data_IF_041201766359
#
_entry.id   IF_041201766359
#
_cell.length_a   1.000
_cell.length_b   1.000
_cell.length_c   1.000
_cell.angle_alpha   90.00
_cell.angle_beta   90.00
_cell.angle_gamma   90.00
#
_symmetry.space_group_name_H-M   'P 1'
#
loop_
_entity.id
_entity.type
_entity.pdbx_description
1 polymer ?
#
# COMPACT_ATOMS: atom_id res chain seq x y z
N UNK A 1 7.86 15.10 -3.04
CA UNK A 1 6.32 15.12 -4.17
C UNK A 1 5.06 15.75 -3.17
N UNK A 2 4.59 14.95 -2.45
CA UNK A 2 3.16 15.85 -1.79
C UNK A 2 3.63 16.80 -1.10
N UNK A 3 4.53 16.75 -0.04
CA UNK A 3 4.88 18.46 0.70
C UNK A 3 5.13 19.50 -0.85
N UNK A 4 5.71 18.96 -1.58
CA UNK A 4 5.85 20.78 -2.43
C UNK A 4 4.43 20.52 -3.43
N UNK A 5 3.56 19.71 -3.44
CA UNK A 5 2.37 19.80 -3.66
C UNK A 5 1.48 20.61 -2.84
N UNK A 6 1.76 20.21 -1.78
CA UNK A 6 1.20 21.37 -0.50
C UNK A 6 1.47 22.51 -0.69
N UNK A 7 2.98 22.38 -0.59
CA UNK A 7 3.64 23.87 -0.55
C UNK A 7 3.08 24.64 -1.86
N UNK A 8 3.18 24.63 -3.19
CA UNK A 8 2.29 24.78 -4.41
C UNK A 8 1.06 25.16 -3.85
N UNK A 9 0.40 24.77 -2.97
CA UNK A 9 -1.60 24.70 -3.26
C UNK A 9 -1.24 26.03 -2.13
N UNK A 10 -0.54 26.16 -1.14
CA UNK A 10 -0.58 26.89 -0.16
C UNK A 10 0.06 28.49 -0.93
N UNK A 11 0.88 28.64 -1.49
CA UNK A 11 1.96 29.68 -2.74
C UNK A 11 0.41 30.13 -3.55
N UNK A 12 -0.49 29.16 -4.58
CA UNK A 12 -0.99 29.43 -5.08
C UNK A 12 -2.88 30.20 -4.89
N UNK A 13 -2.76 29.60 -3.79
CA UNK A 13 -4.03 30.28 -3.15
C UNK A 13 -3.51 31.71 -2.70
N UNK A 14 -2.63 32.08 -2.11
CA UNK A 14 -2.56 33.47 -2.32
C UNK A 14 -2.03 34.17 -3.09
N UNK A 15 -1.65 33.55 -4.70
CA UNK A 15 -1.17 34.24 -5.44
C UNK A 15 -2.51 34.47 -6.56
N UNK A 16 -2.74 35.79 -6.79
CA UNK A 16 -3.52 36.72 -7.51
C UNK A 16 -4.45 36.04 -8.75
N UNK A 17 -3.41 35.16 -9.42
CA UNK A 17 -4.00 34.38 -10.46
C UNK A 17 -3.47 33.04 -10.52
N UNK A 18 -3.51 32.62 -9.36
CA UNK A 18 -3.12 30.61 -9.35
C UNK A 18 -1.83 30.50 -9.42
N UNK A 19 -1.03 31.28 -10.04
CA UNK A 19 -0.04 30.90 -10.81
C UNK A 19 1.54 31.05 -9.57
N UNK A 20 1.93 29.93 -9.41
CA UNK A 20 3.12 30.11 -8.06
C UNK A 20 4.59 30.43 -9.24
N UNK A 21 5.32 31.67 -9.10
CA UNK A 21 6.79 31.93 -9.73
C UNK A 21 7.57 31.49 -9.13
N UNK A 22 8.90 31.05 -9.63
CA UNK A 22 10.27 30.43 -9.16
C UNK A 22 10.48 30.45 -8.27
N UNK A 23 10.52 32.03 -7.93
CA UNK A 23 11.00 32.55 -6.22
C UNK A 23 10.13 31.97 -4.95
N UNK A 24 8.97 32.07 -5.56
CA UNK A 24 7.51 31.62 -3.99
C UNK A 24 8.36 29.97 -3.59
N UNK A 25 9.12 29.15 -4.50
CA UNK A 25 9.19 27.89 -3.95
C UNK A 25 11.24 27.13 -3.57
N UNK A 26 11.30 26.81 -2.33
CA UNK A 26 12.62 26.30 -2.07
C UNK A 26 13.61 25.45 -3.23
N UNK A 27 14.47 25.46 -4.14
CA UNK A 27 14.75 24.79 -5.03
C UNK A 27 14.39 23.22 -4.91
N UNK A 28 15.10 22.08 -3.66
CA UNK A 28 14.27 21.10 -3.71
C UNK A 28 12.46 20.73 -3.97
N UNK A 29 11.35 21.62 -3.84
CA UNK A 29 10.67 21.68 -4.36
C UNK A 29 10.24 21.81 -5.73
N UNK A 30 10.90 22.78 -6.50
CA UNK A 30 10.71 22.66 -7.62
C UNK A 30 11.46 21.60 -8.73
N UNK A 31 12.06 20.77 -8.54
CA UNK A 31 12.43 19.46 -9.22
C UNK A 31 11.09 18.33 -8.49
N UNK A 32 10.49 18.43 -7.78
CA UNK A 32 9.44 17.38 -7.08
C UNK A 32 8.38 18.40 -7.95
N UNK A 33 8.08 19.35 -8.01
CA UNK A 33 6.94 20.15 -9.04
C UNK A 33 6.85 19.52 -10.55
N UNK A 34 8.37 19.87 -11.19
CA UNK A 34 8.43 19.59 -12.41
C UNK A 34 8.20 17.65 -12.66
N UNK A 35 8.62 16.73 -11.64
CA UNK A 35 8.86 15.71 -11.59
C UNK A 35 7.35 15.08 -11.98
N UNK A 36 6.49 15.81 -11.21
CA UNK A 36 5.02 16.02 -10.81
C UNK A 36 4.16 16.37 -12.24
N UNK A 37 4.80 17.45 -12.68
CA UNK A 37 4.11 17.88 -14.19
C UNK A 37 4.29 16.61 -15.00
N UNK A 38 5.36 16.28 -14.99
CA UNK A 38 5.29 14.82 -15.92
C UNK A 38 4.04 13.56 -15.58
N UNK A 39 3.24 14.04 -14.62
CA UNK A 39 2.21 13.47 -14.15
C UNK A 39 1.29 13.53 -14.48
N UNK A 40 0.97 14.98 -14.79
CA UNK A 40 -0.47 15.56 -14.90
C UNK A 40 -0.84 16.39 -13.39
N UNK A 41 0.04 16.32 -12.71
CA UNK A 41 -0.68 16.84 -11.24
C UNK A 41 -0.06 18.53 -11.58
N UNK A 42 0.04 18.56 -11.99
CA UNK A 42 1.08 20.18 -12.18
C UNK A 42 1.12 20.42 -13.12
N UNK A 43 0.92 22.09 -13.29
CA UNK A 43 0.63 22.68 -15.09
C UNK A 43 1.65 23.51 -14.60
N UNK A 44 2.80 23.40 -16.04
CA UNK A 44 4.22 24.57 -16.07
C UNK A 44 3.45 25.26 -16.75
N UNK A 45 3.48 26.94 -16.71
CA UNK A 45 3.36 27.44 -17.39
C UNK A 45 4.12 27.26 -18.97
N UNK A 46 3.49 27.89 -19.89
CA UNK A 46 3.86 28.12 -21.48
C UNK A 46 4.47 28.85 -22.11
N UNK A 47 5.19 28.78 -23.09
CA UNK A 47 5.98 30.88 -23.41
C UNK A 47 4.81 31.56 -23.15
N UNK A 48 3.54 31.08 -23.56
CA UNK A 48 2.46 32.07 -23.84
C UNK A 48 2.21 32.90 -22.46
N UNK A 49 1.78 32.17 -21.69
CA UNK A 49 1.45 32.25 -20.22
C UNK A 49 2.58 33.37 -19.36
N UNK A 50 3.74 32.16 -19.61
CA UNK A 50 5.03 33.53 -18.93
C UNK A 50 5.17 34.42 -19.48
N UNK A 51 4.84 34.92 -20.69
CA UNK A 51 4.84 36.54 -21.42
C UNK A 51 3.43 37.28 -20.84
N UNK A 52 2.25 36.67 -20.60
CA UNK A 52 1.58 37.35 -19.80
C UNK A 52 1.71 37.32 -18.35
N UNK A 53 2.37 36.46 -18.01
CA UNK A 53 2.53 36.45 -16.21
C UNK A 53 3.87 37.70 -16.43
N UNK A 54 4.77 37.62 -17.12
CA UNK A 54 5.73 38.39 -17.45
C UNK A 54 5.14 40.51 -17.16
N UNK A 55 4.43 40.23 -18.31
CA UNK A 55 3.88 41.86 -18.46
C UNK A 55 3.01 41.84 -17.11
N UNK A 56 2.34 41.34 -16.43
CA UNK A 56 1.82 41.92 -15.17
C UNK A 56 2.29 41.97 -13.60
N UNK A 57 3.56 40.91 -14.29
CA UNK A 57 4.70 41.28 -12.97
C UNK A 57 5.64 42.46 -12.64
N UNK A 58 5.66 42.69 -14.06
CA UNK A 58 6.21 43.81 -14.70
C UNK A 58 7.85 43.48 -14.68
N UNK A 59 7.91 42.14 -14.53
CA UNK A 59 9.42 41.53 -14.43
C UNK A 59 9.20 39.96 -15.02
N UNK A 60 10.35 39.77 -16.13
CA UNK A 60 10.50 38.45 -16.73
C UNK A 60 9.94 36.97 -15.81
N UNK A 61 9.23 36.21 -16.45
CA UNK A 61 8.69 35.33 -15.24
C UNK A 61 9.08 34.04 -16.24
N UNK A 62 10.63 33.44 -16.05
CA UNK A 62 11.09 32.71 -16.45
C UNK A 62 10.22 31.23 -16.01
N UNK A 63 9.82 30.85 -15.31
CA UNK A 63 8.76 29.42 -14.75
C UNK A 63 7.76 29.96 -13.77
N UNK A 64 6.51 29.47 -14.06
CA UNK A 64 5.39 29.23 -12.90
C UNK A 64 4.57 28.32 -13.20
N UNK A 65 4.09 27.67 -11.87
CA UNK A 65 3.65 26.65 -12.17
C UNK A 65 2.27 26.63 -11.31
N UNK A 66 1.44 25.54 -11.54
CA UNK A 66 0.12 25.74 -10.52
C UNK A 66 -0.56 23.84 -10.52
N UNK A 67 -1.05 23.73 -9.25
CA UNK A 67 -1.83 22.56 -9.56
C UNK A 67 -3.32 22.41 -10.25
N UNK A 68 -3.28 21.86 -10.77
CA UNK A 68 -4.06 20.86 -11.64
C UNK A 68 -5.57 20.10 -11.15
N UNK A 69 -6.61 19.88 -11.42
CA UNK A 69 -7.79 19.34 -10.49
C UNK A 69 -7.23 18.31 -10.22
N UNK A 70 -6.57 17.53 -11.05
CA UNK A 70 -5.83 16.04 -10.30
C UNK A 70 -5.33 16.06 -9.40
N UNK A 71 -4.23 16.72 -9.41
CA UNK A 71 -3.16 17.41 -7.91
C UNK A 71 -3.80 17.79 -7.11
N UNK A 72 -5.10 18.80 -6.97
CA UNK A 72 -5.45 19.45 -6.00
C UNK A 72 -6.24 17.50 -5.27
N UNK A 73 -6.92 16.82 -6.25
CA UNK A 73 -7.96 15.68 -5.70
C UNK A 73 -6.64 14.73 -5.14
N UNK A 74 -5.72 14.46 -5.82
CA UNK A 74 -4.13 13.61 -4.86
C UNK A 74 -3.96 14.17 -3.24
N UNK A 75 -4.07 15.67 -3.55
CA UNK A 75 -3.81 16.45 -1.59
C UNK A 75 -5.10 16.05 -1.35
N UNK A 76 -6.11 16.44 -1.76
CA UNK A 76 -7.56 16.07 -1.03
C UNK A 76 -7.30 14.80 -0.54
N UNK A 77 -7.54 13.69 -1.23
CA UNK A 77 -7.32 11.87 -1.02
C UNK A 77 -6.15 11.98 0.18
N UNK A 78 -5.19 12.22 -0.09
CA UNK A 78 -4.07 12.47 0.63
C UNK A 78 -4.09 12.71 2.02
N UNK A 79 -4.81 13.81 2.16
CA UNK A 79 -5.28 14.36 3.53
C UNK A 79 -6.40 14.01 4.54
N UNK A 80 -7.40 13.50 3.36
CA UNK A 80 -8.18 12.70 4.14
C UNK A 80 -7.98 11.22 4.30
N UNK A 81 -7.57 11.03 3.12
CA UNK A 81 -6.47 9.38 3.64
C UNK A 81 -5.92 10.03 5.52
N UNK A 82 -6.39 8.65 6.39
CA UNK A 82 -5.65 8.68 7.67
C UNK A 82 -4.13 8.52 7.50
N UNK A 83 -3.74 9.66 7.93
CA UNK A 83 -2.11 9.26 7.65
C UNK A 83 -1.88 7.64 8.13
N UNK A 84 -1.25 6.64 8.05
CA UNK A 84 -1.12 5.53 8.72
C UNK A 84 -0.82 5.67 9.86
N UNK A 85 -1.56 5.53 10.95
CA UNK A 85 -1.54 5.83 12.40
C UNK A 85 -2.24 3.92 12.66
N UNK A 86 -1.47 3.27 11.80
CA UNK A 86 -0.78 2.02 12.42
C UNK A 86 0.67 1.77 11.64
N UNK A 87 1.50 2.11 12.38
CA UNK A 87 2.74 1.20 12.37
C UNK A 87 2.24 0.33 13.32
N UNK A 88 1.77 -1.22 12.82
CA UNK A 88 2.38 -2.44 14.10
C UNK A 88 3.49 -1.78 14.25
N UNK A 89 3.51 -2.07 15.30
CA UNK A 89 5.21 -2.06 16.36
C UNK A 89 5.61 -3.42 15.26
N UNK A 90 7.25 -2.78 15.35
CA UNK A 90 7.92 -3.64 14.41
C UNK A 90 7.82 -4.88 14.97
N UNK A 91 7.72 -6.15 14.66
CA UNK A 91 6.95 -7.52 14.83
C UNK A 91 7.00 -7.93 16.70
N UNK A 92 5.66 -7.95 17.06
CA UNK A 92 6.28 -8.30 18.59
C UNK A 92 6.76 -9.61 18.47
N UNK A 93 8.06 -9.63 19.86
CA UNK A 93 8.48 -11.08 19.68
C UNK A 93 8.44 -12.26 19.52
N UNK A 94 8.34 -12.66 18.58
CA UNK A 94 8.18 -14.22 17.83
C UNK A 94 7.18 -14.01 16.54
N UNK A 95 6.97 -12.83 16.30
CA UNK A 95 6.13 -12.60 14.84
C UNK A 95 7.41 -12.26 13.61
N UNK A 96 6.94 -12.89 12.33
CA UNK A 96 7.68 -12.86 11.14
C UNK A 96 6.93 -11.99 9.82
N UNK A 97 7.75 -11.51 8.99
CA UNK A 97 6.87 -11.33 7.94
C UNK A 97 6.89 -12.09 6.99
N UNK A 98 5.42 -12.46 6.65
CA UNK A 98 4.55 -13.83 5.76
C UNK A 98 4.26 -12.28 4.49
N UNK A 99 5.03 -12.69 3.38
CA UNK A 99 4.68 -12.99 2.13
C UNK A 99 3.47 -13.80 1.31
N UNK A 100 2.68 -13.44 0.89
CA UNK A 100 1.50 -14.12 0.25
C UNK A 100 1.70 -13.58 -1.39
N UNK A 101 1.18 -14.65 -2.25
CA UNK A 101 0.89 -14.22 -3.38
C UNK A 101 -1.04 -13.64 -3.63
N UNK A 102 -1.00 -13.30 -4.54
CA UNK A 102 -2.69 -12.96 -4.78
C UNK A 102 -3.44 -13.56 -4.51
N UNK A 103 -2.98 -15.38 -5.19
CA UNK A 103 -4.12 -16.52 -4.85
C UNK A 103 -4.29 -17.20 -3.22
N UNK A 104 -2.73 -16.91 -2.94
CA UNK A 104 -2.95 -17.12 -1.46
C UNK A 104 -3.56 -16.28 -0.47
N UNK A 105 -3.46 -14.72 -0.49
CA UNK A 105 -4.16 -13.96 0.11
C UNK A 105 -5.94 -14.53 -0.02
N UNK A 106 -6.34 -14.91 -1.53
CA UNK A 106 -7.82 -14.75 -2.00
C UNK A 106 -8.23 -16.16 -0.85
N UNK A 107 -7.43 -16.67 -0.53
CA UNK A 107 -7.53 -18.11 0.23
C UNK A 107 -8.11 -17.84 1.51
N UNK A 108 -6.81 -16.90 2.51
CA UNK A 108 -6.20 -16.75 3.62
C UNK A 108 -8.01 -15.81 4.09
N UNK A 109 -8.26 -14.72 2.80
CA UNK A 109 -9.43 -13.98 3.04
C UNK A 109 -10.87 -14.93 3.51
N UNK A 110 -10.92 -15.73 2.39
CA UNK A 110 -11.95 -16.72 2.65
C UNK A 110 -12.25 -17.80 3.80
N UNK A 111 -10.93 -18.16 4.38
CA UNK A 111 -10.70 -19.20 5.66
C UNK A 111 -11.34 -17.78 6.80
N UNK A 112 -10.83 -16.62 6.75
CA UNK A 112 -11.04 -15.87 8.31
C UNK A 112 -12.25 -15.26 8.30
N UNK A 113 -13.27 -15.35 6.48
CA UNK A 113 -14.67 -14.84 7.34
C UNK A 113 -15.56 -16.01 6.97
N UNK A 114 -14.90 -17.16 7.20
CA UNK A 114 -15.52 -18.24 7.79
C UNK A 114 -15.44 -18.49 8.86
N UNK A 115 -14.53 -17.99 9.40
CA UNK A 115 -14.15 -18.13 11.04
C UNK A 115 -14.79 -19.14 12.07
N UNK A 116 -15.62 -18.86 12.71
CA UNK A 116 -15.85 -20.01 14.13
C UNK A 116 -17.26 -21.21 13.62
N UNK A 117 -17.34 -20.87 12.14
CA UNK A 117 -18.20 -22.08 10.76
C UNK A 117 -17.13 -23.24 10.61
N UNK A 118 -15.78 -22.96 10.75
CA UNK A 118 -15.15 -24.12 10.38
C UNK A 118 -14.78 -24.67 11.84
N UNK A 119 -14.59 -26.21 11.45
CA UNK A 119 -14.08 -27.40 12.89
C UNK A 119 -12.58 -26.34 13.76
N UNK A 120 -11.44 -26.26 12.58
CA UNK A 120 -10.66 -25.28 13.23
C UNK A 120 -10.75 -23.83 12.85
N UNK A 121 -10.91 -23.50 13.48
CA UNK A 121 -11.43 -21.68 13.19
C UNK A 121 -9.78 -20.98 13.16
N UNK A 122 -9.83 -19.89 12.34
CA UNK A 122 -8.72 -19.09 12.02
C UNK A 122 -8.20 -18.64 13.72
N UNK A 123 -6.79 -18.66 13.75
CA UNK A 123 -5.74 -18.27 15.09
C UNK A 123 -6.55 -17.05 15.35
N UNK A 124 -6.25 -16.30 16.81
CA UNK A 124 -6.47 -15.19 17.13
C UNK A 124 -5.72 -13.62 15.99
N UNK A 125 -6.31 -12.95 16.10
CA UNK A 125 -5.82 -11.77 15.66
C UNK A 125 -5.72 -11.58 14.45
N UNK A 126 -5.88 -13.17 13.66
CA UNK A 126 -5.56 -13.49 12.26
C UNK A 126 -6.22 -12.57 11.31
N UNK A 127 -7.56 -12.62 11.18
CA UNK A 127 -8.53 -11.87 10.71
C UNK A 127 -8.47 -10.32 10.90
N UNK A 128 -7.71 -9.27 11.86
CA UNK A 128 -7.21 -8.10 11.76
C UNK A 128 -5.41 -8.11 10.91
N UNK A 129 -5.37 -9.31 11.12
CA UNK A 129 -3.66 -9.14 10.33
C UNK A 129 -4.03 -9.15 8.81
N UNK A 130 -4.68 -9.66 8.26
CA UNK A 130 -5.40 -9.42 7.07
C UNK A 130 -6.28 -8.59 6.64
N UNK A 131 -6.66 -8.03 7.19
CA UNK A 131 -7.39 -6.20 6.99
C UNK A 131 -6.02 -5.76 6.72
N UNK A 132 -5.38 -5.68 8.01
CA UNK A 132 -4.47 -4.58 7.96
C UNK A 132 -2.79 -4.74 7.16
N UNK A 133 -3.42 -5.79 6.42
CA UNK A 133 -2.10 -6.18 5.30
C UNK A 133 -1.88 -5.10 4.03
N UNK A 134 -0.56 -5.14 3.69
CA UNK A 134 -0.14 -4.13 3.14
C UNK A 134 0.21 -5.01 1.58
N UNK A 135 -0.09 -4.37 0.15
CA UNK A 135 0.19 -4.54 -0.59
C UNK A 135 2.23 -4.15 -1.01
N UNK A 136 2.47 -5.11 -1.47
CA UNK A 136 3.95 -4.90 -1.90
C UNK A 136 3.95 -5.45 -3.60
N UNK A 137 3.82 -4.42 -4.41
CA UNK A 137 4.29 -5.18 -5.60
C UNK A 137 3.32 -5.93 -5.86
N UNK A 138 3.58 -6.89 -6.34
CA UNK A 138 2.49 -8.29 -6.57
C UNK A 138 2.76 -9.52 -5.07
N UNK A 139 3.17 -9.00 -4.17
CA UNK A 139 2.81 -9.63 -2.85
C UNK A 139 2.30 -8.84 -2.17
N UNK A 140 1.21 -9.57 -0.80
CA UNK A 140 0.77 -9.25 0.25
C UNK A 140 2.13 -9.53 1.05
N UNK A 141 2.01 -8.52 2.33
CA UNK A 141 2.83 -8.80 3.21
C UNK A 141 1.95 -8.70 4.37
N UNK A 142 2.23 -9.68 5.61
CA UNK A 142 1.40 -9.75 7.14
C UNK A 142 2.53 -9.98 7.84
N UNK A 143 2.50 -10.03 9.01
CA UNK A 143 3.43 -9.91 10.54
C UNK A 143 2.66 -11.13 11.08
N UNK A 144 3.09 -11.90 11.26
CA UNK A 144 2.49 -13.24 11.97
C UNK A 144 3.32 -13.90 12.53
N UNK A 145 2.37 -14.75 14.13
CA UNK A 145 3.72 -15.04 14.96
C UNK A 145 3.01 -17.04 14.20
N UNK A 146 3.49 -17.59 15.15
CA UNK A 146 3.80 -19.10 14.85
C UNK A 146 2.36 -19.99 14.72
N UNK A 147 1.31 -19.56 15.62
CA UNK A 147 0.13 -19.63 15.16
C UNK A 147 -0.78 -19.16 14.13
N UNK A 148 -0.49 -18.09 13.81
CA UNK A 148 -1.24 -17.65 12.54
C UNK A 148 -0.60 -18.47 11.65
N UNK A 149 0.81 -18.25 11.63
CA UNK A 149 1.62 -19.24 10.28
C UNK A 149 0.85 -20.75 9.86
N UNK A 150 0.51 -21.02 11.21
CA UNK A 150 0.00 -22.80 11.25
C UNK A 150 -1.59 -22.52 10.58
N UNK A 151 -2.40 -21.15 10.85
CA UNK A 151 -3.48 -20.91 10.46
C UNK A 151 -3.35 -20.74 9.10
N UNK A 152 -2.71 -20.18 9.03
CA UNK A 152 -2.63 -19.69 7.04
C UNK A 152 -2.06 -21.11 6.75
N UNK A 153 -1.13 -22.24 6.46
CA UNK A 153 -1.06 -23.05 6.27
C UNK A 153 -2.01 -24.26 6.05
N UNK A 154 -3.26 -24.09 7.05
CA UNK A 154 -4.21 -24.73 7.16
C UNK A 154 -5.24 -24.39 6.13
N UNK A 155 -5.70 -22.77 6.07
CA UNK A 155 -5.83 -22.37 4.92
C UNK A 155 -5.75 -23.10 3.40
N UNK A 156 -4.77 -22.74 3.32
CA UNK A 156 -4.13 -23.41 1.98
C UNK A 156 -4.33 -24.57 1.72
N UNK A 157 -4.27 -25.79 2.44
CA UNK A 157 -4.36 -26.75 2.55
C UNK A 157 -6.15 -27.25 2.51
N UNK A 158 -6.77 -26.44 3.02
CA UNK A 158 -8.41 -26.29 2.55
C UNK A 158 -8.86 -25.84 1.15
N UNK A 159 -7.99 -24.84 0.94
CA UNK A 159 -8.20 -24.30 -0.55
C UNK A 159 -7.13 -25.87 -1.71
N UNK A 160 -6.42 -26.45 -1.39
CA UNK A 160 -5.97 -27.59 -2.22
C UNK A 160 -6.73 -28.77 -2.14
N UNK A 161 -7.54 -29.20 -1.19
CA UNK A 161 -8.43 -30.38 -1.31
C UNK A 161 -9.66 -29.71 -2.57
N UNK A 162 -9.83 -28.34 -2.56
CA UNK A 162 -10.92 -27.95 -3.61
C UNK A 162 -10.55 -27.65 -5.05
N UNK A 163 -8.83 -28.28 -5.00
CA UNK A 163 -7.96 -27.16 -6.33
C UNK A 163 -6.90 -27.33 -6.27
N UNK A 164 -5.98 -26.32 -6.61
CA UNK A 164 -4.73 -26.39 -6.59
C UNK A 164 -3.38 -26.41 -5.80
N UNK A 165 -2.83 -28.05 -5.57
CA UNK A 165 -1.97 -27.64 -4.18
C UNK A 165 -0.63 -26.61 -4.25
N UNK A 166 -0.57 -26.06 -5.39
CA UNK A 166 0.71 -25.00 -6.11
C UNK A 166 0.80 -24.26 -4.88
N UNK A 167 -0.08 -23.66 -4.23
CA UNK A 167 0.05 -22.31 -3.16
C UNK A 167 0.44 -22.96 -1.67
N UNK A 168 -0.16 -24.25 -1.71
CA UNK A 168 -0.06 -25.15 -0.16
C UNK A 168 1.55 -25.35 -0.59
N UNK A 169 1.77 -25.64 -1.79
CA UNK A 169 3.43 -26.46 -1.28
C UNK A 169 4.52 -25.23 -1.56
N UNK A 170 4.20 -24.11 -2.14
CA UNK A 170 5.05 -23.03 -2.28
C UNK A 170 4.94 -22.45 -0.62
N UNK A 171 3.82 -22.02 -0.27
CA UNK A 171 3.55 -21.33 1.74
C UNK A 171 4.75 -22.80 2.13
N UNK A 172 4.25 -24.22 2.14
CA UNK A 172 5.35 -25.26 2.99
C UNK A 172 6.60 -24.93 2.76
N UNK A 173 7.52 -24.63 1.45
CA UNK A 173 8.82 -24.62 1.05
C UNK A 173 9.67 -23.14 1.70
N UNK A 174 8.61 -21.88 1.88
CA UNK A 174 8.91 -20.60 2.29
C UNK A 174 9.03 -20.38 3.80
N UNK A 175 8.11 -21.30 4.28
CA UNK A 175 7.25 -20.73 6.21
C UNK A 175 7.44 -22.08 7.21
N UNK A 176 8.24 -23.53 5.96
CA UNK A 176 8.31 -24.80 6.48
C UNK A 176 7.04 -25.18 7.41
N UNK A 177 5.94 -25.33 7.01
CA UNK A 177 4.91 -25.25 7.84
C UNK A 177 4.00 -26.24 6.81
N UNK A 178 3.45 -27.42 6.55
CA UNK A 178 2.16 -27.88 5.84
C UNK A 178 1.05 -28.86 6.28
N UNK A 179 -0.19 -28.34 6.46
CA UNK A 179 -1.04 -29.39 6.55
C UNK A 179 -1.31 -30.65 6.36
N UNK A 180 -1.03 -31.75 6.85
CA UNK A 180 -1.19 -33.01 5.77
C UNK A 180 -2.26 -33.91 7.09
N UNK A 181 -3.53 -34.81 6.47
CA UNK A 181 -4.23 -35.48 6.75
C UNK A 181 -3.23 -36.59 7.21
N UNK A 182 -3.49 -37.01 8.77
CA UNK A 182 -2.88 -38.22 9.67
C UNK A 182 -3.92 -39.49 8.80
N UNK A 183 -3.30 -39.87 7.86
CA UNK A 183 -3.98 -41.61 7.55
C UNK A 183 -4.04 -42.50 8.58
N UNK A 184 -3.60 -42.41 9.57
CA UNK A 184 -4.13 -43.50 10.58
C UNK A 184 -5.27 -43.12 11.50
N UNK A 185 -5.09 -41.82 11.57
CA UNK A 185 -5.77 -41.35 13.09
C UNK A 185 -7.04 -40.32 12.33
N UNK A 186 -7.35 -39.83 11.23
CA UNK A 186 -8.19 -39.32 10.37
C UNK A 186 -7.88 -37.58 10.65
N UNK A 187 -6.98 -37.45 12.01
CA UNK A 187 -6.82 -36.00 12.56
C UNK A 187 -6.22 -35.16 11.26
N UNK A 188 -5.76 -33.84 11.21
CA UNK A 188 -5.30 -32.93 10.87
C UNK A 188 -4.50 -32.20 11.53
N UNK A 189 -2.88 -32.77 11.41
CA UNK A 189 -1.65 -32.30 11.92
C UNK A 189 -0.77 -31.13 11.50
N UNK A 190 -0.57 -29.75 12.05
CA UNK A 190 0.49 -29.35 11.56
C UNK A 190 1.23 -30.28 11.16
N UNK A 191 2.54 -30.37 10.10
CA UNK A 191 3.81 -30.94 10.17
C UNK A 191 4.67 -29.85 10.34
N UNK A 192 5.85 -29.12 10.89
CA UNK A 192 6.72 -28.42 10.49
C UNK A 192 7.81 -29.03 9.68
N UNK A 193 8.03 -29.10 8.52
CA UNK A 193 9.14 -29.66 7.80
C UNK A 193 10.34 -28.70 8.60
N UNK A 194 11.72 -29.76 8.33
CA UNK A 194 13.07 -29.33 9.07
C UNK A 194 13.46 -28.43 8.04
#
# INVERSE_FOLDING_TARGET
MLEALRVLRDHQEVAERGWVLFGALRPDHHDAVEAAAGQGLVEVADPVMRAELSAHEGRPVVWAARLTGHGRDVLIYAEASPTPEHRPEGPAAGERPVELRRSQMDALRVYVNLGARLHLPPAEGLAERVRTARQLGNRWVLYLDEEQIESVAYALYLRSVGGSVAEANHFARQYGVTFRPDRSTGSLQPTRLP
#
